data_IF_401626191697
#
_entry.id   IF_401626191697
#
_cell.length_a   1.000
_cell.length_b   1.000
_cell.length_c   1.000
_cell.angle_alpha   90.00
_cell.angle_beta   90.00
_cell.angle_gamma   90.00
#
_symmetry.space_group_name_H-M   'P 1'
#
loop_
_entity.id
_entity.type
_entity.pdbx_description
1 polymer ?
#
# COMPACT_ATOMS: atom_id res chain seq x y z
N UNK A 1 -5.56 -24.75 -12.39
CA UNK A 1 -5.76 -23.00 -11.97
C UNK A 1 -6.78 -22.63 -10.85
N UNK A 2 -6.04 -21.67 -10.23
CA UNK A 2 -7.26 -20.78 -9.06
C UNK A 2 -8.29 -20.75 -9.88
N UNK A 3 -9.17 -20.81 -8.58
CA UNK A 3 -10.81 -20.12 -9.14
C UNK A 3 -10.70 -19.27 -9.35
N UNK A 4 -11.18 -18.34 -10.70
CA UNK A 4 -10.74 -16.84 -11.31
C UNK A 4 -11.90 -16.13 -10.36
N UNK A 5 -12.82 -16.12 -9.83
CA UNK A 5 -13.54 -15.96 -8.66
C UNK A 5 -13.12 -15.43 -7.75
N UNK A 6 -12.27 -16.16 -7.02
CA UNK A 6 -10.90 -16.41 -5.74
C UNK A 6 -10.37 -15.16 -6.50
N UNK A 7 -9.17 -15.58 -6.89
CA UNK A 7 -8.41 -14.57 -7.38
C UNK A 7 -8.68 -13.12 -7.30
N UNK A 8 -10.00 -12.92 -8.07
CA UNK A 8 -10.75 -11.72 -7.95
C UNK A 8 -11.31 -10.76 -6.67
N UNK A 9 -11.49 -11.85 -5.78
CA UNK A 9 -11.84 -11.81 -4.32
C UNK A 9 -10.60 -11.64 -3.73
N UNK A 10 -9.77 -11.91 -3.70
CA UNK A 10 -8.06 -12.01 -3.19
C UNK A 10 -7.78 -10.23 -3.77
N UNK A 11 -7.79 -9.97 -4.83
CA UNK A 11 -7.09 -8.95 -5.27
C UNK A 11 -8.13 -7.54 -4.41
N UNK A 12 -9.29 -7.43 -4.59
CA UNK A 12 -10.28 -6.74 -4.31
C UNK A 12 -9.93 -6.31 -2.51
N UNK A 13 -10.14 -7.74 -1.38
CA UNK A 13 -9.88 -7.69 -0.36
C UNK A 13 -8.31 -7.29 0.04
N UNK A 14 -7.07 -7.54 -0.82
CA UNK A 14 -5.94 -7.13 -0.59
C UNK A 14 -6.02 -5.46 -1.67
N UNK A 15 -6.68 -5.01 -2.27
CA UNK A 15 -6.28 -3.56 -3.13
C UNK A 15 -6.87 -2.43 -1.89
N UNK A 16 -8.31 -2.81 -1.60
CA UNK A 16 -8.64 -2.01 -0.25
C UNK A 16 -7.93 -1.62 0.53
N UNK A 17 -7.29 -2.37 1.92
CA UNK A 17 -6.32 -2.49 2.86
C UNK A 17 -5.41 -1.31 2.31
N UNK A 18 -4.35 -1.64 1.33
CA UNK A 18 -3.15 -1.46 1.01
C UNK A 18 -3.57 0.22 0.48
N UNK A 19 -4.49 0.66 -0.19
CA UNK A 19 -5.02 2.00 -0.17
C UNK A 19 -5.08 2.61 0.81
N UNK A 20 -5.81 2.07 2.03
CA UNK A 20 -5.72 2.81 2.99
C UNK A 20 -4.32 2.79 3.81
N UNK A 21 -3.80 2.29 3.77
CA UNK A 21 -2.41 2.27 4.64
C UNK A 21 -1.63 3.50 3.71
N UNK A 22 -1.79 3.50 2.21
CA UNK A 22 -0.92 4.29 1.13
C UNK A 22 -1.63 5.43 1.53
N UNK A 23 -2.88 5.91 1.78
CA UNK A 23 -3.55 6.97 2.28
C UNK A 23 -2.96 7.84 3.47
N UNK A 24 -3.08 6.42 4.57
CA UNK A 24 -2.32 7.17 6.03
C UNK A 24 -1.36 7.87 5.97
N UNK A 25 -0.78 6.63 5.25
CA UNK A 25 1.40 6.84 5.16
C UNK A 25 1.13 8.37 4.39
N UNK A 26 0.83 8.68 3.79
CA UNK A 26 0.59 9.48 2.57
C UNK A 26 0.27 11.22 3.53
N UNK A 27 -0.72 10.91 4.52
CA UNK A 27 -1.08 12.41 5.14
C UNK A 27 -0.03 12.45 5.91
N UNK A 28 0.28 11.23 6.78
CA UNK A 28 1.53 11.64 7.77
C UNK A 28 2.38 12.60 7.14
N UNK A 29 3.11 11.75 5.83
CA UNK A 29 3.65 12.50 4.95
C UNK A 29 3.94 14.19 4.41
N UNK A 30 2.40 14.56 4.78
CA UNK A 30 2.58 16.37 4.44
C UNK A 30 2.66 16.95 5.91
N UNK A 31 3.03 16.31 6.96
CA UNK A 31 3.58 17.06 8.16
C UNK A 31 4.71 16.62 8.56
N UNK A 32 6.16 16.59 7.70
CA UNK A 32 6.83 15.67 7.84
C UNK A 32 7.73 16.19 9.16
N UNK A 33 7.65 17.63 9.27
CA UNK A 33 8.21 18.64 10.68
C UNK A 33 7.84 17.81 12.32
N UNK A 34 6.87 16.90 11.98
CA UNK A 34 6.23 16.03 12.87
C UNK A 34 7.16 15.04 13.57
N UNK A 35 7.69 14.66 12.81
CA UNK A 35 8.82 12.81 12.70
C UNK A 35 10.58 13.50 12.52
N UNK A 36 10.97 12.43 13.82
CA UNK A 36 12.26 12.43 13.29
C UNK A 36 13.06 11.80 12.09
N UNK A 37 14.21 11.70 11.51
CA UNK A 37 14.91 11.44 10.36
C UNK A 37 14.36 9.95 10.29
N UNK A 38 14.35 8.90 11.11
CA UNK A 38 14.47 7.51 11.23
C UNK A 38 12.69 7.55 10.78
N UNK A 39 11.97 7.47 11.67
CA UNK A 39 10.66 7.93 11.27
C UNK A 39 9.85 7.84 9.99
N UNK A 40 10.48 9.44 9.39
CA UNK A 40 10.34 9.56 7.84
C UNK A 40 10.70 8.38 7.19
N UNK A 41 11.55 8.19 7.29
CA UNK A 41 12.79 7.20 6.47
C UNK A 41 11.55 5.90 6.39
N UNK A 42 10.90 5.44 7.73
CA UNK A 42 10.17 4.43 7.63
C UNK A 42 8.95 4.73 7.21
N UNK A 43 8.22 5.92 6.77
CA UNK A 43 7.03 6.20 6.80
C UNK A 43 7.02 6.20 5.16
N UNK A 44 8.60 6.60 4.09
CA UNK A 44 8.59 6.55 3.11
C UNK A 44 8.56 5.10 2.30
N UNK A 45 9.54 4.59 3.33
CA UNK A 45 9.09 2.95 3.13
C UNK A 45 7.86 1.89 2.82
N UNK A 46 7.67 2.48 4.20
CA UNK A 46 6.02 2.01 4.12
C UNK A 46 5.24 2.43 2.76
N UNK A 47 5.50 3.50 2.21
CA UNK A 47 4.64 4.12 0.87
C UNK A 47 4.91 3.46 -0.07
N UNK A 48 6.59 3.17 -0.36
CA UNK A 48 7.31 2.55 -1.61
C UNK A 48 6.74 0.84 -1.46
N UNK A 49 6.34 0.60 -0.56
CA UNK A 49 6.22 -1.01 -0.09
C UNK A 49 4.12 -1.08 -0.60
N UNK A 50 3.79 -0.36 -0.36
CA UNK A 50 2.49 -0.24 -0.38
C UNK A 50 1.99 0.16 -1.97
N UNK A 51 3.12 0.93 -2.33
CA UNK A 51 2.67 1.02 -4.12
C UNK A 51 3.47 -0.17 -4.77
N UNK A 52 3.79 -0.97 -3.98
CA UNK A 52 4.72 -2.00 -5.00
C UNK A 52 3.73 -2.90 -4.87
N UNK A 53 2.97 -3.14 -3.82
CA UNK A 53 2.15 -4.46 -3.50
C UNK A 53 1.34 -4.28 -4.37
N UNK A 54 0.35 -2.91 -4.41
CA UNK A 54 -0.66 -2.44 -5.55
C UNK A 54 -0.37 -2.66 -7.18
N UNK A 55 1.08 -2.44 -7.65
CA UNK A 55 1.57 -2.70 -8.77
C UNK A 55 1.54 -4.40 -8.45
N UNK A 56 1.83 -5.26 -8.19
CA UNK A 56 1.84 -6.48 -8.08
C UNK A 56 0.35 -6.99 -8.14
N UNK A 57 -0.50 -6.65 -7.64
CA UNK A 57 -1.75 -6.92 -7.90
C UNK A 57 -2.46 -6.52 -8.82
N UNK A 58 -2.02 -5.34 -9.67
CA UNK A 58 -2.72 -4.97 -10.86
C UNK A 58 -1.59 -5.82 -11.50
N UNK A 59 -0.59 -6.55 -11.77
CA UNK A 59 -0.53 -7.27 -12.80
C UNK A 59 -0.56 -8.54 -12.85
N UNK A 60 -1.62 -8.91 -12.07
CA UNK A 60 -2.89 -10.11 -11.98
C UNK A 60 -4.28 -9.97 -12.43
N UNK A 61 -3.74 -8.92 -13.38
CA UNK A 61 -4.91 -8.58 -14.08
C UNK A 61 -5.15 -9.18 -15.38
#
# INVERSE_FOLDING_TARGET
>A
MPDPQAMAKLRHDLSNPLSAILAETQLLLLTPEKFDEESLAGLKQIEDLARKMRQLLQSLE
#
